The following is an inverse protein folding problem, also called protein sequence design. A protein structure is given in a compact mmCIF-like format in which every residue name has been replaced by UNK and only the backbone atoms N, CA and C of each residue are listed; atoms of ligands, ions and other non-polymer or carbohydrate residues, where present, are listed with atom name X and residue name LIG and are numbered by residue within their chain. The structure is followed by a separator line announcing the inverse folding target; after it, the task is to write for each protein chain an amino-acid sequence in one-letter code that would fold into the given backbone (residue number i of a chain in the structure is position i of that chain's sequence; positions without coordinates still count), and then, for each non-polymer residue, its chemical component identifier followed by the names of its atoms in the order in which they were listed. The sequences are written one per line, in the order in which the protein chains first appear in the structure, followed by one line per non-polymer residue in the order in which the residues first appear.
data_IF_240907105657
#
_entry.id   IF_240907105657
#
_cell.length_a   1.000
_cell.length_b   1.000
_cell.length_c   1.000
_cell.angle_alpha   90.00
_cell.angle_beta   90.00
_cell.angle_gamma   90.00
#
_symmetry.space_group_name_H-M   'P 1'
#
loop_
_entity.id
_entity.type
_entity.pdbx_description
1 polymer ?
#
# COMPACT_ATOMS: atom_id res chain seq x y z
N UNK A 1 19.57 -13.66 -3.97
CA UNK A 1 18.39 -14.42 -5.58
C UNK A 1 18.17 -13.57 -6.66
N UNK A 2 18.73 -13.44 -7.42
CA UNK A 2 18.80 -12.47 -8.67
C UNK A 2 18.63 -13.01 -9.82
N UNK A 3 17.21 -13.57 -10.57
CA UNK A 3 17.07 -13.95 -11.45
C UNK A 3 15.55 -12.76 -11.83
N UNK A 4 15.26 -12.55 -13.26
CA UNK A 4 14.34 -11.54 -13.06
C UNK A 4 12.75 -12.02 -13.75
N UNK A 5 12.39 -13.27 -12.96
CA UNK A 5 11.24 -13.70 -12.64
C UNK A 5 10.57 -12.94 -11.60
N UNK A 6 11.02 -12.34 -10.33
CA UNK A 6 11.15 -11.73 -9.13
C UNK A 6 10.62 -10.22 -9.84
N UNK A 7 9.94 -9.58 -11.03
CA UNK A 7 9.21 -8.75 -11.27
C UNK A 7 8.22 -8.10 -11.07
N UNK A 8 7.05 -9.21 -11.63
CA UNK A 8 5.62 -8.53 -11.43
C UNK A 8 4.71 -9.14 -10.51
N UNK A 9 5.47 -10.59 -10.16
CA UNK A 9 4.45 -11.17 -9.26
C UNK A 9 5.19 -10.91 -7.86
N UNK A 10 5.87 -10.69 -8.00
CA UNK A 10 6.60 -9.82 -6.78
C UNK A 10 6.34 -8.53 -5.94
N UNK A 11 6.04 -7.40 -7.13
CA UNK A 11 5.21 -6.31 -6.62
C UNK A 11 3.52 -6.47 -6.66
N UNK A 12 3.20 -7.12 -7.30
CA UNK A 12 1.81 -7.42 -6.86
C UNK A 12 1.51 -8.48 -5.13
N UNK A 13 2.95 -9.05 -5.11
CA UNK A 13 2.94 -9.84 -3.79
C UNK A 13 2.95 -8.59 -3.05
N UNK A 14 3.89 -7.58 -2.96
CA UNK A 14 3.92 -6.67 -1.91
C UNK A 14 2.97 -5.35 -2.08
N UNK A 15 2.40 -5.40 -3.06
CA UNK A 15 1.14 -4.33 -3.02
C UNK A 15 0.03 -5.16 -2.20
N UNK A 16 -0.10 -6.43 -2.68
CA UNK A 16 -1.02 -7.07 -1.88
C UNK A 16 -0.88 -7.11 -0.16
N UNK A 17 0.23 -7.50 -0.04
CA UNK A 17 1.12 -7.07 1.74
C UNK A 17 0.36 -5.72 2.16
N UNK A 18 0.55 -4.82 1.53
CA UNK A 18 0.21 -3.50 1.53
C UNK A 18 -1.42 -3.60 2.07
N UNK A 19 -2.09 -3.91 0.94
CA UNK A 19 -3.22 -3.96 1.32
C UNK A 19 -4.28 -4.71 2.77
N UNK A 20 -3.65 -5.69 2.56
CA UNK A 20 -3.75 -6.98 3.72
C UNK A 20 -3.55 -6.17 5.21
N UNK A 21 -2.40 -5.84 4.86
CA UNK A 21 -1.86 -5.21 6.50
C UNK A 21 -2.98 -3.90 6.65
N UNK A 22 -3.58 -2.95 5.46
CA UNK A 22 -4.13 -2.03 5.51
C UNK A 22 -5.51 -2.68 5.93
N UNK A 23 -6.03 -3.68 4.92
CA UNK A 23 -7.38 -4.26 5.63
C UNK A 23 -7.88 -4.94 7.22
N UNK A 24 -6.03 -4.70 7.87
CA UNK A 24 -6.28 -5.71 9.04
C UNK A 24 -6.38 -4.47 10.48
N UNK A 25 -5.42 -2.87 10.12
CA UNK A 25 -6.10 -1.97 10.81
C UNK A 25 -7.83 -2.26 11.84
N UNK A 26 -7.89 -1.68 12.41
CA UNK A 26 -9.13 -1.37 13.36
C UNK A 26 -9.29 -0.01 13.11
N UNK A 27 -7.94 0.37 13.35
CA UNK A 27 -8.42 2.08 13.34
C UNK A 27 -6.98 2.99 12.68
N UNK A 28 -7.23 3.32 11.18
CA UNK A 28 -5.90 3.61 10.73
C UNK A 28 -5.94 5.38 11.12
N UNK A 29 -5.30 5.47 11.57
CA UNK A 29 -5.12 7.08 12.08
C UNK A 29 -4.56 7.48 11.03
N UNK A 30 -4.20 9.17 10.99
CA UNK A 30 -3.92 9.46 9.40
C UNK A 30 -2.38 9.28 8.98
N UNK A 31 -1.67 9.51 10.05
CA UNK A 31 -0.09 9.01 10.16
C UNK A 31 0.14 8.05 9.71
N UNK A 32 -0.53 6.55 10.20
CA UNK A 32 -0.61 5.35 9.47
C UNK A 32 -0.78 5.01 7.92
N UNK A 33 -1.67 6.13 7.54
CA UNK A 33 -2.70 5.73 6.68
C UNK A 33 -1.90 6.64 5.31
N UNK A 34 -0.74 7.05 6.09
CA UNK A 34 0.29 8.33 5.10
C UNK A 34 1.72 7.24 4.91
N UNK A 35 1.77 6.10 6.07
CA UNK A 35 2.92 5.20 5.83
C UNK A 35 2.36 4.28 4.48
N UNK A 36 0.90 3.85 4.47
CA UNK A 36 0.55 2.97 3.31
C UNK A 36 0.94 3.81 2.29
N UNK A 37 0.19 4.66 1.91
CA UNK A 37 0.18 5.22 0.78
C UNK A 37 1.97 5.86 0.18
N UNK A 38 2.63 5.63 1.21
CA UNK A 38 4.19 6.34 0.65
C UNK A 38 4.78 4.51 -0.14
N UNK A 39 4.12 3.99 0.59
CA UNK A 39 4.89 2.52 0.11
C UNK A 39 3.66 2.06 -0.90
N UNK A 40 2.64 2.56 -0.64
CA UNK A 40 2.26 1.78 -2.40
C UNK A 40 2.56 3.09 -3.06
N UNK A 41 2.91 4.09 -3.67
CA UNK A 41 3.63 5.20 -4.64
C UNK A 41 5.09 4.73 -4.39
N UNK A 42 5.94 3.98 -4.06
CA UNK A 42 7.27 3.50 -3.96
C UNK A 42 6.97 2.52 -4.55
N UNK A 43 5.62 1.27 -4.57
CA UNK A 43 6.06 0.19 -6.04
C UNK A 43 5.29 1.07 -6.76
N UNK A 44 4.71 1.74 -6.72
CA UNK A 44 4.36 2.78 -8.22
C UNK A 44 4.97 2.99 -9.16
N UNK A 45 6.01 3.68 -8.58
CA UNK A 45 7.69 4.32 -9.02
C UNK A 45 8.31 3.46 -9.49
N UNK A 46 8.38 1.67 -8.77
CA UNK A 46 9.12 0.86 -9.08
C UNK A 46 8.77 0.46 -10.28
N UNK A 47 7.53 -0.11 -10.32
CA UNK A 47 6.90 -0.42 -11.18
C UNK A 47 6.95 0.44 -12.89
N UNK A 48 6.62 1.43 -12.86
CA UNK A 48 7.29 2.72 -13.90
C UNK A 48 8.22 2.72 -14.34
N UNK A 49 9.07 2.36 -13.60
CA UNK A 49 10.51 2.17 -13.71
C UNK A 49 11.25 0.78 -14.94
N UNK A 50 10.73 -0.20 -14.08
CA UNK A 50 10.40 -1.55 -14.73
C UNK A 50 9.94 -1.62 -16.15
N UNK A 51 9.20 -1.35 -15.86
CA UNK A 51 8.33 -0.81 -18.00
C UNK A 51 9.32 0.04 -18.45
N UNK A 52 9.91 0.25 -18.38
CA UNK A 52 11.26 1.50 -19.00
C UNK A 52 12.49 0.30 -19.41
N UNK A 53 12.33 -1.03 -18.90
CA UNK A 53 13.20 -1.99 -18.96
C UNK A 53 14.84 -1.19 -18.53
N UNK A 54 14.52 -0.43 -17.37
CA UNK A 54 15.93 0.04 -16.10
C UNK A 54 16.15 -1.02 -15.17
N UNK A 55 15.69 -1.93 -15.33
CA UNK A 55 15.44 -3.09 -14.76
C UNK A 55 14.76 -2.75 -13.29
N UNK A 56 14.31 -3.77 -12.14
CA UNK A 56 14.01 -3.17 -10.98
C UNK A 56 14.98 -2.39 -10.02
N UNK A 57 15.26 -1.53 -9.58
CA UNK A 57 15.75 -0.57 -8.24
C UNK A 57 14.54 -0.23 -7.54
N UNK A 58 14.44 -0.17 -6.15
CA UNK A 58 13.85 0.66 -5.15
C UNK A 58 14.56 0.91 -4.67
N UNK A 59 14.64 2.07 -4.31
CA UNK A 59 15.61 3.27 -3.90
C UNK A 59 15.33 3.10 -2.45
N UNK A 60 16.69 3.47 -1.40
CA UNK A 60 16.73 3.43 -0.11
C UNK A 60 15.27 3.55 0.65
N UNK A 61 15.10 4.96 0.24
CA UNK A 61 14.12 6.04 1.00
C UNK A 61 12.34 4.72 0.66
N UNK A 62 12.50 4.48 -0.63
CA UNK A 62 11.26 4.00 -1.09
C UNK A 62 11.30 2.64 -0.09
N UNK A 63 12.70 1.61 -0.05
CA UNK A 63 12.12 0.78 1.06
C UNK A 63 12.07 0.89 2.43
N UNK A 64 12.23 1.94 3.09
CA UNK A 64 12.15 2.15 4.44
C UNK A 64 10.46 2.19 5.05
N UNK A 65 9.85 2.53 3.61
CA UNK A 65 8.21 2.59 3.97
C UNK A 65 7.64 0.73 3.90
N UNK A 66 8.32 0.25 3.10
CA UNK A 66 7.97 -1.27 2.98
C UNK A 66 7.93 -1.75 4.18
N UNK A 67 9.46 -1.72 4.24
CA UNK A 67 10.16 -2.57 5.44
C UNK A 67 9.23 -2.11 7.06
N UNK A 68 8.72 -1.40 7.20
CA UNK A 68 7.37 -0.96 7.85
C UNK A 68 6.73 -1.58 7.75
N UNK A 69 5.91 -1.67 6.76
CA UNK A 69 4.84 -2.23 6.48
C UNK A 69 4.49 -3.56 6.93
N UNK A 70 5.91 -4.73 6.01
CA UNK A 70 6.64 -5.64 6.23
C UNK A 70 6.71 -6.45 7.74
N UNK A 71 7.14 -5.29 8.60
CA UNK A 71 7.29 -5.41 9.66
C UNK A 71 6.24 -5.53 10.61
N UNK A 72 5.01 -4.79 10.41
CA UNK A 72 3.40 -4.28 10.70
C UNK A 72 2.87 -5.92 10.49
N UNK A 73 2.90 -6.32 9.28
CA UNK A 73 2.14 -7.55 8.68
C UNK A 73 2.29 -8.36 9.79
N UNK A 74 3.80 -8.84 10.20
CA UNK A 74 4.76 -9.75 11.01
C UNK A 74 4.16 -9.62 12.29
N UNK A 75 4.04 -8.68 12.95
CA UNK A 75 3.45 -8.18 14.13
C UNK A 75 2.23 -8.79 14.50
N UNK A 76 1.06 -8.21 13.07
CA UNK A 76 -0.68 -8.84 13.12
C UNK A 76 -0.63 -10.15 13.08
N UNK A 77 -0.02 -10.85 11.92
CA UNK A 77 0.43 -12.47 11.91
C UNK A 77 0.65 -13.42 13.10
N UNK A 78 1.72 -12.21 14.17
CA UNK A 78 2.13 -12.98 15.72
C UNK A 78 0.79 -12.73 16.73
N UNK A 79 -0.21 -11.85 16.22
CA UNK A 79 -1.19 -11.06 17.40
C UNK A 79 -2.98 -11.41 17.06
N UNK A 80 -2.77 -11.55 15.43
CA UNK A 80 -4.64 -11.54 15.13
C UNK A 80 -5.05 -13.12 15.26
N UNK A 81 -6.21 -13.20 15.45
CA UNK A 81 -7.47 -14.20 15.90
C UNK A 81 -7.24 -14.47 13.92
N UNK A 82 -7.27 -15.92 13.69
CA UNK A 82 -7.81 -16.15 12.80
C UNK A 82 -8.97 -15.86 11.78
N UNK A 83 -10.18 -15.47 12.23
CA UNK A 83 -11.49 -14.92 11.99
C UNK A 83 -10.85 -13.52 11.16
N UNK A 84 -10.15 -12.37 12.06
CA UNK A 84 -9.68 -11.20 11.64
C UNK A 84 -8.82 -11.29 10.04
N UNK A 85 -8.11 -12.12 9.97
CA UNK A 85 -7.55 -12.66 8.62
C UNK A 85 -8.05 -12.87 7.43
N UNK A 86 -9.05 -13.90 7.85
CA UNK A 86 -9.87 -14.13 6.96
C UNK A 86 -11.06 -13.16 6.44
N UNK A 87 -11.62 -12.43 7.16
CA UNK A 87 -12.11 -11.74 7.06
C UNK A 87 -11.28 -10.15 5.83
N UNK A 88 -10.48 -9.65 6.24
CA UNK A 88 -9.18 -8.73 5.77
C UNK A 88 -9.00 -9.74 4.45
N UNK A 89 -8.27 -10.96 4.39
CA UNK A 89 -8.55 -11.75 2.88
C UNK A 89 -9.42 -11.79 2.11
N UNK A 90 -10.40 -11.79 2.76
CA UNK A 90 -12.11 -11.83 1.91
C UNK A 90 -12.22 -10.18 1.20
N UNK A 91 -11.72 -8.99 1.93
CA UNK A 91 -11.85 -7.80 1.36
C UNK A 91 -11.05 -7.41 0.15
N UNK A 92 -9.72 -8.02 0.93
CA UNK A 92 -8.61 -8.37 -0.21
C UNK A 92 -9.07 -8.68 -1.63
N UNK A 93 -9.74 -9.68 -1.28
CA UNK A 93 -10.00 -10.43 -2.65
C UNK A 93 -11.17 -10.24 -3.41
N UNK A 94 -12.35 -9.49 -2.71
CA UNK A 94 -12.86 -8.50 -3.42
C UNK A 94 -12.13 -7.48 -3.78
N UNK A 95 -11.01 -6.53 -3.35
CA UNK A 95 -10.31 -5.40 -3.88
C UNK A 95 -10.00 -5.64 -5.22
N UNK A 96 -9.40 -6.71 -5.58
CA UNK A 96 -8.64 -7.08 -6.43
C UNK A 96 -9.27 -7.48 -7.63
N UNK A 97 -10.74 -7.82 -7.27
CA UNK A 97 -11.86 -7.99 -8.49
C UNK A 97 -12.39 -6.46 -8.86
N UNK A 98 -12.78 -5.83 -8.37
CA UNK A 98 -13.33 -4.27 -8.37
C UNK A 98 -11.97 -3.59 -9.67
N UNK A 99 -13.23 -2.62 -10.55
CA UNK A 99 -11.95 -1.79 -11.18
C UNK A 99 -11.43 -0.44 -10.21
N UNK A 100 -11.31 -0.60 -9.05
CA UNK A 100 -10.68 0.28 -8.23
C UNK A 100 -8.85 0.36 -8.16
N UNK A 101 -9.02 1.53 -8.25
CA UNK A 101 -6.98 1.40 -8.21
C UNK A 101 -6.23 1.21 -7.42
N UNK A 102 -6.78 2.04 -6.12
CA UNK A 102 -6.51 1.79 -4.62
C UNK A 102 -7.63 1.50 -3.20
N UNK A 103 -6.95 0.60 -2.39
CA UNK A 103 -8.48 0.72 -1.53
C UNK A 103 -7.87 2.25 -0.40
N UNK A 104 -7.25 2.74 -0.34
CA UNK A 104 -5.99 3.65 0.54
C UNK A 104 -7.47 4.68 0.21
N UNK A 105 -7.62 5.61 1.58
CA UNK A 105 -7.97 6.71 1.34
C UNK A 105 -7.43 8.08 0.94
N UNK A 106 -7.61 8.72 -0.37
CA UNK A 106 -7.45 9.90 -0.63
C UNK A 106 -6.83 10.93 0.44
N UNK A 107 -5.54 11.39 0.95
CA UNK A 107 -5.00 12.67 1.68
C UNK A 107 -6.30 13.72 1.56
N UNK A 108 -7.00 14.18 2.60
CA UNK A 108 -7.91 14.84 2.37
C UNK A 108 -7.06 16.36 2.42
N UNK A 109 -7.07 16.47 1.22
CA UNK A 109 -6.00 17.83 0.94
C UNK A 109 -7.39 18.84 1.53
N UNK A 110 -6.55 19.85 2.73
CA UNK A 110 -7.39 20.85 3.06
C UNK A 110 -7.30 21.99 2.02
N UNK A 111 -8.35 21.96 1.11
CA UNK A 111 -8.66 23.10 -0.11
C UNK A 111 -8.93 24.58 1.21
N UNK A 112 -8.52 25.37 1.30
CA UNK A 112 -8.80 26.35 2.08
C UNK A 112 -10.07 26.85 1.20
N UNK A 113 -11.13 26.60 2.20
CA UNK A 113 -12.52 27.72 1.32
C UNK A 113 -11.98 28.97 0.99
N UNK A 114 -11.77 29.21 -0.44
CA UNK A 114 -11.80 30.38 -0.72
C UNK A 114 -13.17 31.15 -1.12
N UNK A 115 -13.44 31.58 0.09
CA UNK A 115 -14.32 32.55 0.69
C UNK A 115 -14.44 33.46 -0.85
N UNK A 116 -15.98 33.33 -1.25
CA UNK A 116 -15.58 34.29 -2.18
C UNK A 116 -16.68 35.47 -1.94
N UNK A 117 -16.10 36.24 -1.43
CA UNK A 117 -16.27 37.61 -0.81
C UNK A 117 -17.12 39.06 -1.80
N UNK A 118 -18.36 38.27 -2.41
CA UNK A 118 -18.80 38.91 -3.42
C UNK A 118 -19.21 40.70 -2.71
N UNK A 119 -18.28 40.95 -3.43
CA UNK A 119 -18.80 43.30 -2.97
C UNK A 119 -20.09 43.37 -3.38
#
# INVERSE_FOLDING_TARGET
MRTGSGNVDQMSCLLKVVYLAWFLLDDPASERAQVFRDAEAALERSSTRAQRREGWILPEDDCTAIEQILVLHDDQLASLASHRYTSAWTSLTQFVASPKQSPLPVARNNVPDVQHDAH
#
